data_IF_974171091019
#
_entry.id   IF_974171091019
#
_cell.length_a   1.000
_cell.length_b   1.000
_cell.length_c   1.000
_cell.angle_alpha   90.00
_cell.angle_beta   90.00
_cell.angle_gamma   90.00
#
_symmetry.space_group_name_H-M   'P 1'
#
loop_
_entity.id
_entity.type
_entity.pdbx_description
1 polymer ?
#
# COMPACT_ATOMS: atom_id res chain seq x y z
N UNK A 1 6.12 19.54 16.43
CA UNK A 1 5.18 18.34 15.27
C UNK A 1 3.82 18.57 14.73
N UNK A 2 3.97 18.77 13.67
CA UNK A 2 2.61 19.17 13.18
C UNK A 2 1.49 18.00 13.27
N UNK A 3 0.40 17.64 13.98
CA UNK A 3 -0.80 16.44 14.10
C UNK A 3 -1.12 15.82 12.80
N UNK A 4 -0.94 16.70 11.53
CA UNK A 4 -1.87 16.19 10.43
C UNK A 4 -0.84 14.92 9.87
N UNK A 5 0.67 15.85 9.93
CA UNK A 5 1.70 15.08 9.53
C UNK A 5 2.20 13.71 10.26
N UNK A 6 1.96 13.49 11.55
CA UNK A 6 1.75 12.99 12.35
C UNK A 6 0.85 11.36 12.19
N UNK A 7 -0.23 11.92 11.63
CA UNK A 7 -1.60 11.46 11.20
C UNK A 7 -1.19 10.65 9.87
N UNK A 8 -1.10 11.26 9.01
CA UNK A 8 -0.34 10.62 7.60
C UNK A 8 0.20 9.38 7.89
N UNK A 9 1.77 9.17 8.71
CA UNK A 9 2.65 8.75 8.50
C UNK A 9 2.13 7.58 9.41
N UNK A 10 1.44 7.27 10.97
CA UNK A 10 0.59 6.38 10.74
C UNK A 10 -0.89 5.69 10.05
N UNK A 11 -0.83 6.06 9.41
CA UNK A 11 -1.27 5.56 8.25
C UNK A 11 -0.69 4.78 7.13
N UNK A 12 0.53 5.64 6.63
CA UNK A 12 1.64 4.93 5.80
C UNK A 12 2.31 3.64 6.47
N UNK A 13 2.56 3.76 8.02
CA UNK A 13 2.95 2.80 8.86
C UNK A 13 2.24 1.38 8.87
N UNK A 14 0.60 1.74 8.90
CA UNK A 14 -0.34 0.49 8.33
C UNK A 14 0.43 0.23 6.97
N UNK A 15 0.53 0.67 5.83
CA UNK A 15 0.55 -0.18 4.90
C UNK A 15 2.04 -0.91 4.47
N UNK A 16 3.07 -0.14 5.40
CA UNK A 16 4.46 -0.73 5.33
C UNK A 16 4.17 -1.91 6.51
N UNK A 17 3.24 -2.24 7.20
CA UNK A 17 3.52 -3.28 7.60
C UNK A 17 2.92 -4.55 6.69
N UNK A 18 1.72 -4.05 6.12
CA UNK A 18 1.35 -5.07 4.92
C UNK A 18 2.69 -5.59 3.66
N UNK A 19 3.18 -4.22 3.45
CA UNK A 19 4.06 -4.50 2.41
C UNK A 19 5.48 -5.65 2.77
N UNK A 20 5.50 -5.37 3.51
CA UNK A 20 6.61 -6.00 4.27
C UNK A 20 6.48 -7.68 4.26
N UNK A 21 5.15 -8.33 4.66
CA UNK A 21 4.74 -9.82 4.89
C UNK A 21 4.20 -9.93 3.20
N UNK A 22 3.80 -9.28 2.46
CA UNK A 22 3.25 -9.29 0.97
C UNK A 22 3.79 -10.77 0.30
N UNK A 23 5.27 -11.31 0.57
CA UNK A 23 5.84 -12.29 0.00
C UNK A 23 5.81 -13.15 0.73
N UNK A 24 5.36 -13.22 2.50
CA UNK A 24 5.66 -14.11 2.96
C UNK A 24 5.07 -15.60 2.83
N UNK A 25 5.65 -16.55 2.64
CA UNK A 25 4.72 -18.00 2.67
C UNK A 25 4.09 -18.07 4.10
N UNK A 26 2.70 -18.75 3.39
CA UNK A 26 1.53 -19.11 4.90
C UNK A 26 1.73 -20.86 5.41
N UNK A 27 1.78 -20.83 6.18
CA UNK A 27 2.00 -22.83 6.66
C UNK A 27 0.41 -22.94 6.11
N UNK A 28 0.78 -24.15 5.36
CA UNK A 28 -0.44 -24.85 4.74
C UNK A 28 -0.25 -26.50 5.11
N UNK A 29 -1.82 -27.18 5.54
CA UNK A 29 -1.78 -28.37 5.58
C UNK A 29 -1.09 -29.37 4.39
N UNK A 30 0.02 -29.92 4.71
CA UNK A 30 0.87 -30.81 3.56
C UNK A 30 -0.08 -32.07 3.57
N UNK A 31 -1.43 -32.52 4.35
CA UNK A 31 -2.26 -33.39 3.62
C UNK A 31 -2.77 -33.14 2.58
N UNK A 32 -3.09 -31.15 2.07
CA UNK A 32 -3.69 -31.01 1.21
C UNK A 32 -3.09 -31.14 -0.18
N UNK A 33 -4.04 -31.15 -1.41
CA UNK A 33 -4.19 -31.61 -2.45
C UNK A 33 -3.03 -30.52 -2.92
N UNK A 34 -1.90 -30.43 -3.78
CA UNK A 34 -0.57 -29.51 -3.77
C UNK A 34 -1.69 -28.22 -4.90
N UNK A 35 -2.73 -28.74 -5.51
CA UNK A 35 -3.56 -27.50 -6.16
C UNK A 35 -4.21 -26.51 -5.15
N UNK A 36 -4.87 -27.11 -4.37
CA UNK A 36 -5.42 -26.59 -3.08
C UNK A 36 -4.55 -25.77 -2.59
N UNK A 37 -3.28 -26.43 -1.88
CA UNK A 37 -1.85 -25.73 -1.25
C UNK A 37 -1.76 -23.73 -2.38
N UNK A 38 -1.26 -24.44 -3.77
CA UNK A 38 -1.21 -23.42 -4.60
C UNK A 38 -2.27 -21.72 -4.27
N UNK A 39 -3.55 -22.80 -4.44
CA UNK A 39 -4.47 -22.03 -4.59
C UNK A 39 -4.84 -21.14 -2.80
N UNK A 40 -4.36 -21.64 -1.79
CA UNK A 40 -4.16 -21.22 -0.68
C UNK A 40 -3.17 -19.90 -0.75
N UNK A 41 -2.21 -20.34 -1.12
CA UNK A 41 -0.93 -19.20 -1.20
C UNK A 41 -1.55 -18.10 -2.12
N UNK A 42 -2.05 -18.85 -3.28
CA UNK A 42 -2.69 -17.18 -4.19
C UNK A 42 -3.79 -16.04 -3.49
N UNK A 43 -4.49 -17.20 -3.06
CA UNK A 43 -5.50 -16.27 -2.09
C UNK A 43 -4.99 -15.36 -1.14
N UNK A 44 -4.13 -15.78 0.06
CA UNK A 44 -3.77 -15.37 0.71
C UNK A 44 -2.59 -13.89 0.20
N UNK A 45 -1.82 -14.57 -0.71
CA UNK A 45 -1.28 -13.35 -1.45
C UNK A 45 -2.03 -12.05 -1.85
N UNK A 46 -2.83 -12.03 -2.47
CA UNK A 46 -4.23 -11.67 -3.65
C UNK A 46 -4.42 -10.81 -2.57
N UNK A 47 -5.00 -10.83 -1.08
CA UNK A 47 -5.77 -10.74 -0.11
C UNK A 47 -4.76 -9.24 0.18
N UNK A 48 -3.27 -10.23 0.51
CA UNK A 48 -2.30 -8.80 1.56
C UNK A 48 -2.00 -8.12 0.14
N UNK A 49 -1.86 -8.40 -0.86
CA UNK A 49 -1.97 -6.85 -1.95
C UNK A 49 -3.00 -6.16 -1.86
N UNK A 50 -4.25 -6.47 -2.11
CA UNK A 50 -5.09 -5.46 -2.09
C UNK A 50 -5.02 -4.68 -1.05
N UNK A 51 -5.33 -4.86 0.44
CA UNK A 51 -5.08 -4.52 1.69
C UNK A 51 -3.67 -3.44 1.59
N UNK A 52 -2.35 -3.92 1.30
CA UNK A 52 -1.64 -3.09 0.85
C UNK A 52 -2.19 -1.53 -0.13
N UNK A 53 -2.45 -2.33 -1.40
CA UNK A 53 -2.86 -1.03 -2.31
C UNK A 53 -3.87 -0.46 -1.70
N UNK A 54 -4.68 -0.90 -0.83
CA UNK A 54 -6.47 0.14 -0.20
C UNK A 54 -5.51 0.83 0.47
N UNK A 55 -4.33 0.40 1.77
CA UNK A 55 -3.77 1.39 2.70
C UNK A 55 -3.45 2.43 1.96
N UNK A 56 -2.22 1.82 0.85
CA UNK A 56 -1.52 2.94 0.25
C UNK A 56 -2.52 4.00 -0.14
N UNK A 57 -3.49 3.69 -0.63
CA UNK A 57 -4.67 4.81 -1.08
C UNK A 57 -4.69 6.03 -0.31
N UNK A 58 -5.48 5.45 1.24
CA UNK A 58 -5.74 6.16 2.01
C UNK A 58 -4.07 7.29 2.35
N UNK A 59 -3.22 6.96 2.13
CA UNK A 59 -1.91 7.83 1.97
C UNK A 59 -2.10 8.94 0.90
N UNK A 60 -2.23 8.37 0.44
CA UNK A 60 -2.41 9.23 -0.72
C UNK A 60 -3.83 10.06 -0.51
N UNK A 61 -4.99 9.44 -0.64
CA UNK A 61 -5.64 10.70 -0.10
C UNK A 61 -5.61 12.12 0.95
N UNK A 62 -5.14 11.39 2.16
CA UNK A 62 -4.84 12.32 3.29
C UNK A 62 -3.12 13.62 2.92
N UNK A 63 -2.40 13.03 1.64
CA UNK A 63 -1.50 13.43 1.48
C UNK A 63 -2.25 14.71 0.41
N UNK A 64 -3.45 14.40 -0.65
CA UNK A 64 -3.88 15.41 -1.49
C UNK A 64 -5.07 16.15 -0.75
N UNK A 65 -5.89 15.75 0.26
CA UNK A 65 -6.74 16.56 1.63
C UNK A 65 -5.88 17.73 2.32
N UNK A 66 -4.85 17.20 2.01
CA UNK A 66 -4.09 18.30 3.46
C UNK A 66 -3.05 19.14 2.71
N UNK A 67 -3.11 18.79 1.31
CA UNK A 67 -2.62 19.80 0.41
C UNK A 67 -0.90 20.04 0.75
N UNK A 68 -0.25 18.56 0.79
CA UNK A 68 1.13 18.77 0.76
C UNK A 68 1.80 18.48 -0.54
N UNK A 69 2.59 19.11 -0.67
CA UNK A 69 3.45 18.85 -1.91
C UNK A 69 5.16 18.30 -1.45
N UNK A 70 5.15 17.50 -2.85
CA UNK A 70 6.66 16.93 -2.57
C UNK A 70 6.52 16.53 -4.65
N UNK A 71 7.76 17.07 -4.89
CA UNK A 71 8.14 16.98 -6.61
C UNK A 71 7.74 15.01 -6.40
N UNK A 72 9.09 14.38 -6.14
CA UNK A 72 8.76 13.14 -6.55
C UNK A 72 7.42 12.57 -6.61
N UNK A 73 6.60 12.49 -5.14
CA UNK A 73 5.13 11.89 -4.86
C UNK A 73 4.12 12.56 -5.94
N UNK A 74 4.22 13.91 -6.02
CA UNK A 74 3.37 14.68 -7.21
C UNK A 74 3.22 14.12 -8.52
N UNK A 75 4.86 13.79 -9.11
CA UNK A 75 5.02 13.60 -10.36
C UNK A 75 4.52 12.04 -10.30
N UNK A 76 4.92 10.84 -9.33
CA UNK A 76 3.98 9.50 -9.39
C UNK A 76 2.88 9.55 -9.65
N UNK A 77 1.92 10.62 -8.96
CA UNK A 77 0.50 10.85 -9.04
C UNK A 77 -0.05 11.38 -9.82
N UNK A 78 0.82 11.84 -10.66
CA UNK A 78 0.28 11.99 -12.43
C UNK A 78 -0.27 11.10 -13.13
N UNK A 79 -0.21 9.91 -12.73
CA UNK A 79 -0.70 8.29 -13.25
C UNK A 79 -2.23 8.32 -12.44
N UNK A 80 -2.88 8.78 -13.32
CA UNK A 80 -4.38 8.86 -12.79
C UNK A 80 -4.91 7.88 -12.96
N UNK A 81 -4.84 6.80 -13.97
CA UNK A 81 -5.69 5.63 -14.09
C UNK A 81 -5.02 4.39 -12.99
N UNK A 82 -3.74 4.35 -12.57
CA UNK A 82 -2.78 3.81 -11.55
C UNK A 82 -3.94 4.23 -10.20
N UNK A 83 -3.61 6.09 -9.57
CA UNK A 83 -4.39 6.04 -8.71
C UNK A 83 -6.36 5.61 -8.65
N UNK A 84 -6.82 5.35 -9.54
CA UNK A 84 -7.85 5.01 -9.84
C UNK A 84 -8.40 3.53 -9.35
N UNK A 85 -6.96 2.97 -9.99
CA UNK A 85 -7.45 1.38 -9.47
C UNK A 85 -6.90 1.24 -8.30
N UNK A 86 -5.61 1.77 -7.45
CA UNK A 86 -6.23 2.19 -5.87
C UNK A 86 -7.49 2.24 -5.25
N UNK A 87 -7.54 3.60 -5.89
CA UNK A 87 -9.07 3.83 -5.17
C UNK A 87 -10.05 2.57 -5.32
N UNK A 88 -10.25 2.12 -6.49
CA UNK A 88 -10.92 0.84 -6.53
C UNK A 88 -10.86 -0.35 -5.93
N UNK A 89 -9.56 -0.63 -5.19
CA UNK A 89 -9.75 -1.66 -4.11
C UNK A 89 -9.31 -1.12 -3.05
N UNK A 90 -9.25 -0.03 -2.47
CA UNK A 90 -9.72 0.67 -1.43
C UNK A 90 -11.00 0.57 -0.82
N UNK A 91 -11.92 0.63 -2.26
CA UNK A 91 -13.58 0.42 -2.06
C UNK A 91 -13.77 -0.85 -1.77
N UNK A 92 -13.34 -2.14 -2.76
CA UNK A 92 -13.47 -3.15 -2.24
C UNK A 92 -13.39 -4.19 -1.20
N UNK A 93 -12.04 -4.20 -0.58
CA UNK A 93 -11.49 -3.95 0.24
C UNK A 93 -12.30 -3.41 1.45
N UNK A 94 -12.72 -2.55 1.92
CA UNK A 94 -13.02 -1.63 3.32
C UNK A 94 -14.58 -1.49 3.40
N UNK A 95 -14.97 -1.16 2.19
CA UNK A 95 -16.43 -0.93 2.06
C UNK A 95 -17.33 -2.42 1.97
N UNK A 96 -17.98 -2.99 2.61
CA UNK A 96 -19.12 -3.91 1.85
C UNK A 96 -19.27 -4.14 0.84
N UNK A 97 -19.21 -4.55 -0.29
CA UNK A 97 -19.92 -4.44 -1.76
C UNK A 97 -20.35 -5.86 -2.18
N UNK A 98 -21.39 -5.66 -2.99
CA UNK A 98 -22.23 -7.10 -2.92
C UNK A 98 -21.37 -7.80 -4.27
N UNK A 99 -20.49 -6.55 -5.50
CA UNK A 99 -20.09 -6.76 -6.62
C UNK A 99 -18.89 -7.05 -6.25
N UNK A 100 -17.91 -8.09 -7.25
CA UNK A 100 -16.63 -8.75 -6.72
C UNK A 100 -15.55 -7.31 -7.35
N UNK A 101 -14.35 -7.31 -7.17
CA UNK A 101 -13.18 -6.27 -7.45
C UNK A 101 -13.79 -5.86 -9.21
N UNK A 102 -13.45 -4.78 -9.25
CA UNK A 102 -13.55 -4.27 -10.70
C UNK A 102 -13.14 -4.71 -11.48
N UNK A 103 -13.32 -5.26 -13.02
CA UNK A 103 -12.03 -5.59 -13.95
C UNK A 103 -11.25 -4.48 -14.03
N UNK A 104 -11.12 -3.42 -13.97
CA UNK A 104 -9.96 -2.20 -13.90
C UNK A 104 -8.98 -2.17 -13.20
N UNK A 105 -9.57 -2.83 -11.96
CA UNK A 105 -8.73 -3.01 -10.70
C UNK A 105 -7.58 -4.10 -10.99
N UNK A 106 -8.43 -5.20 -11.24
CA UNK A 106 -7.69 -6.66 -11.67
C UNK A 106 -6.67 -6.50 -12.76
N UNK A 107 -7.19 -5.87 -14.40
CA UNK A 107 -6.29 -5.13 -15.17
C UNK A 107 -4.57 -4.48 -14.26
N UNK A 108 -5.05 -3.42 -13.75
CA UNK A 108 -3.93 -3.06 -12.63
C UNK A 108 -2.65 -3.76 -12.31
N UNK A 109 -3.40 -5.19 -11.71
CA UNK A 109 -2.58 -5.48 -11.46
C UNK A 109 -1.12 -6.43 -12.75
N UNK A 110 -1.97 -6.36 -13.64
CA UNK A 110 -1.30 -7.41 -15.27
C UNK A 110 -1.07 -5.99 -15.60
N UNK A 111 -0.71 -5.00 -15.21
CA UNK A 111 -0.31 -3.64 -16.17
C UNK A 111 1.34 -3.65 -15.87
N UNK A 112 2.15 -3.37 -16.94
CA UNK A 112 3.55 -3.28 -17.10
C UNK A 112 3.74 -2.05 -16.28
N UNK A 113 4.98 -2.43 -15.47
CA UNK A 113 5.54 -1.12 -14.07
C UNK A 113 4.35 -0.84 -13.46
N UNK A 114 3.02 -1.02 -13.45
CA UNK A 114 2.48 -0.81 -12.10
C UNK A 114 2.93 -1.26 -10.55
N UNK A 115 3.58 -2.60 -10.59
CA UNK A 115 4.48 -3.33 -9.41
C UNK A 115 4.95 -2.34 -8.86
N UNK A 116 6.22 -1.68 -9.70
CA UNK A 116 7.51 -0.65 -9.41
C UNK A 116 6.70 0.16 -9.38
N UNK A 117 6.08 1.28 -9.80
CA UNK A 117 5.19 2.29 -9.47
C UNK A 117 4.50 2.30 -7.84
N UNK A 118 4.56 1.04 -7.76
CA UNK A 118 3.76 1.12 -6.19
C UNK A 118 4.59 1.10 -5.61
N UNK A 119 5.74 0.46 -5.75
CA UNK A 119 6.96 0.15 -4.84
C UNK A 119 7.94 1.55 -4.46
N UNK A 120 7.53 2.16 -6.11
CA UNK A 120 8.14 4.30 -5.93
C UNK A 120 7.67 4.84 -5.44
N UNK A 121 6.13 4.76 -5.37
CA UNK A 121 5.23 5.69 -4.38
C UNK A 121 5.43 5.49 -2.64
N UNK A 122 5.23 3.61 -2.69
CA UNK A 122 5.07 3.68 -1.28
C UNK A 122 7.13 4.07 -0.89
N UNK A 123 8.25 3.93 -1.47
CA UNK A 123 9.37 4.12 -0.77
C UNK A 123 9.48 6.03 -0.70
N UNK A 124 9.11 6.90 -2.06
CA UNK A 124 8.66 8.19 -1.87
C UNK A 124 7.81 8.91 -0.83
N UNK A 125 6.73 8.19 -0.50
CA UNK A 125 6.50 8.72 1.14
C UNK A 125 6.92 8.54 2.60
N UNK A 126 7.83 7.12 1.94
CA UNK A 126 9.26 7.04 3.19
C UNK A 126 9.92 8.28 3.38
N UNK A 127 10.42 8.67 2.44
CA UNK A 127 11.63 9.41 2.05
C UNK A 127 10.72 10.94 2.76
N UNK A 128 9.67 10.99 2.48
CA UNK A 128 8.85 12.37 2.24
C UNK A 128 8.93 12.27 4.17
N UNK A 129 8.01 11.22 4.65
CA UNK A 129 8.07 11.37 6.44
C UNK A 129 9.41 11.62 6.82
N UNK A 130 10.55 11.25 6.37
CA UNK A 130 12.03 11.31 6.96
C UNK A 130 12.23 12.72 6.42
N UNK A 131 11.84 13.55 5.76
CA UNK A 131 12.31 14.68 5.87
C UNK A 131 11.60 15.63 6.43
N UNK A 132 9.81 15.49 6.91
CA UNK A 132 9.21 15.88 7.60
C UNK A 132 9.15 15.50 8.97
N UNK A 133 9.86 14.71 9.35
CA UNK A 133 9.59 14.17 10.71
C UNK A 133 10.88 13.70 11.32
N UNK A 134 11.26 14.10 12.39
CA UNK A 134 12.59 13.84 13.23
C UNK A 134 12.63 12.13 13.41
N UNK A 135 12.64 11.61 12.56
CA UNK A 135 12.45 9.84 12.44
C UNK A 135 13.79 9.59 13.04
N UNK A 136 14.82 9.80 11.92
CA UNK A 136 15.85 9.81 12.01
C UNK A 136 16.85 10.13 13.53
N UNK A 137 16.49 10.78 14.30
CA UNK A 137 17.14 12.06 14.82
C UNK A 137 16.18 10.98 16.09
N UNK A 138 14.70 10.61 16.48
CA UNK A 138 14.30 10.05 17.31
C UNK A 138 14.73 8.62 17.70
N UNK A 139 15.27 7.46 16.35
CA UNK A 139 15.67 6.41 16.23
C UNK A 139 17.19 6.51 17.09
N UNK A 140 17.84 7.71 16.69
CA UNK A 140 19.17 7.74 17.22
C UNK A 140 19.26 7.91 18.81
N UNK A 141 18.51 8.46 19.43
CA UNK A 141 18.11 8.69 20.55
C UNK A 141 17.45 7.56 21.49
N UNK A 142 16.67 6.68 20.65
CA UNK A 142 16.40 5.29 21.36
C UNK A 142 18.08 4.30 21.61
N UNK A 143 18.38 4.51 20.48
CA UNK A 143 19.79 3.65 20.91
C UNK A 143 21.55 3.91 21.71
N UNK A 144 20.93 5.49 22.44
CA UNK A 144 22.39 6.30 23.26
C UNK A 144 21.41 5.14 24.48
#
# INVERSE_FOLDING_TARGET
MEPNMVALHSHWLNADAINVVINVEIPVDESFPSELQMLSQFSSSFRRISVFYSLLYVVVEGYREKRYSNEKIDTLLEQADFIDALRLFRNATFHYQKEPIPEKALKFLETTDSEKWIQDLHIAFRQFFEQQLPILETIEKLKA
#
